data_IF_095923754589
#
_entry.id   IF_095923754589
#
_cell.length_a   1.000
_cell.length_b   1.000
_cell.length_c   1.000
_cell.angle_alpha   90.00
_cell.angle_beta   90.00
_cell.angle_gamma   90.00
#
_symmetry.space_group_name_H-M   'P 1'
#
loop_
_entity.id
_entity.type
_entity.pdbx_description
1 polymer ?
#
# COMPACT_ATOMS: atom_id res chain seq x y z
N UNK A 1 7.79 -47.98 -31.17
CA UNK A 1 7.93 -46.85 -31.84
C UNK A 1 6.89 -45.88 -32.70
N UNK A 2 6.90 -44.75 -32.73
CA UNK A 2 7.45 -43.92 -31.34
C UNK A 2 6.45 -42.84 -30.94
N UNK A 3 5.85 -42.56 -29.76
CA UNK A 3 4.82 -41.61 -30.10
C UNK A 3 5.75 -40.55 -29.06
N UNK A 4 6.77 -39.68 -29.54
CA UNK A 4 7.21 -38.50 -28.75
C UNK A 4 7.40 -37.47 -30.01
N UNK A 5 6.41 -36.62 -30.10
CA UNK A 5 6.37 -35.15 -30.17
C UNK A 5 5.16 -34.58 -30.15
N UNK A 6 4.81 -33.72 -29.26
CA UNK A 6 3.34 -33.41 -28.74
C UNK A 6 3.50 -32.03 -28.67
N UNK A 7 4.58 -31.17 -29.41
CA UNK A 7 4.78 -29.90 -29.03
C UNK A 7 4.57 -29.43 -30.19
N UNK A 8 3.60 -29.05 -30.25
CA UNK A 8 3.10 -27.60 -31.39
C UNK A 8 4.08 -27.00 -31.07
N UNK A 9 4.36 -26.56 -32.46
CA UNK A 9 5.40 -25.33 -32.93
C UNK A 9 4.63 -24.14 -32.42
N UNK A 10 5.35 -23.64 -31.40
CA UNK A 10 4.74 -22.40 -30.54
C UNK A 10 5.02 -21.33 -31.88
N UNK A 11 3.89 -20.97 -32.55
CA UNK A 11 3.36 -19.89 -33.45
C UNK A 11 4.49 -18.54 -32.82
N UNK A 12 5.41 -18.08 -33.64
CA UNK A 12 6.57 -17.25 -33.67
C UNK A 12 5.52 -15.79 -33.76
N UNK A 13 5.10 -15.70 -32.68
CA UNK A 13 4.02 -13.93 -32.71
C UNK A 13 4.66 -13.10 -32.46
N UNK A 14 5.42 -12.54 -33.67
CA UNK A 14 6.25 -11.14 -34.23
C UNK A 14 5.55 -9.87 -33.18
N UNK A 15 6.51 -9.16 -32.08
CA UNK A 15 5.90 -8.69 -31.18
C UNK A 15 5.62 -7.13 -31.81
N UNK A 16 6.02 -6.86 -32.74
CA UNK A 16 6.39 -5.58 -34.16
C UNK A 16 6.68 -6.07 -35.70
N UNK A 17 6.46 -4.91 -36.68
CA UNK A 17 6.72 -5.28 -37.90
C UNK A 17 8.30 -5.06 -38.18
N UNK A 18 9.00 -4.32 -37.08
CA UNK A 18 10.76 -4.29 -37.34
C UNK A 18 11.13 -5.37 -36.67
N UNK A 19 10.48 -5.99 -35.78
CA UNK A 19 11.52 -7.54 -35.40
C UNK A 19 11.21 -8.65 -37.09
N UNK A 20 10.24 -8.28 -38.04
CA UNK A 20 10.33 -9.55 -38.72
C UNK A 20 11.75 -9.29 -39.91
N UNK A 21 11.58 -8.17 -40.11
CA UNK A 21 12.70 -7.85 -41.70
C UNK A 21 13.82 -8.06 -40.73
N UNK A 22 14.19 -6.77 -40.10
CA UNK A 22 15.68 -6.49 -39.31
C UNK A 22 16.11 -7.66 -38.11
N UNK A 23 16.56 -8.79 -38.29
CA UNK A 23 16.89 -9.30 -37.17
C UNK A 23 18.07 -9.03 -36.54
N UNK A 24 18.73 -8.72 -37.05
CA UNK A 24 20.23 -8.28 -36.88
C UNK A 24 20.75 -6.93 -36.53
N UNK A 25 19.98 -5.70 -37.10
CA UNK A 25 19.55 -4.43 -36.05
C UNK A 25 18.94 -4.55 -34.91
N UNK A 26 18.02 -5.33 -35.21
CA UNK A 26 16.96 -5.04 -33.60
C UNK A 26 17.89 -5.77 -32.95
N UNK A 27 18.49 -6.90 -33.08
CA UNK A 27 19.63 -7.75 -32.00
C UNK A 27 20.81 -6.28 -31.60
N UNK A 28 20.95 -5.90 -32.03
CA UNK A 28 22.27 -4.39 -32.17
C UNK A 28 21.40 -3.52 -30.84
N UNK A 29 20.55 -2.99 -31.54
CA UNK A 29 19.07 -2.01 -30.59
C UNK A 29 18.66 -2.58 -29.60
N UNK A 30 18.14 -3.97 -29.64
CA UNK A 30 17.92 -4.73 -28.08
C UNK A 30 18.93 -4.34 -26.96
N UNK A 31 20.03 -4.85 -27.63
CA UNK A 31 21.68 -5.00 -26.65
C UNK A 31 21.92 -3.32 -26.31
N UNK A 32 21.47 -2.11 -27.43
CA UNK A 32 21.69 -0.86 -26.65
C UNK A 32 20.44 -0.08 -25.68
N UNK A 33 19.41 -0.45 -25.63
CA UNK A 33 18.04 0.10 -25.47
C UNK A 33 18.06 -0.53 -23.80
N UNK A 34 19.39 -1.52 -23.40
CA UNK A 34 18.67 -1.54 -21.67
C UNK A 34 20.34 -1.67 -21.41
N UNK A 35 20.77 -1.08 -20.72
CA UNK A 35 22.07 -0.95 -19.71
C UNK A 35 21.90 -2.47 -18.83
N UNK A 36 22.49 -3.51 -19.72
CA UNK A 36 22.78 -4.87 -18.76
C UNK A 36 23.83 -5.51 -19.76
N UNK A 37 24.74 -5.79 -18.53
CA UNK A 37 25.93 -6.02 -19.08
C UNK A 37 27.41 -5.21 -19.53
N UNK A 38 28.33 -5.33 -19.18
CA UNK A 38 28.71 -4.19 -17.27
C UNK A 38 28.51 -3.16 -18.02
N UNK A 39 27.74 -1.94 -16.81
CA UNK A 39 27.41 -0.03 -17.17
C UNK A 39 28.91 -0.03 -17.42
N UNK A 40 29.37 0.82 -18.50
CA UNK A 40 31.10 0.97 -19.03
C UNK A 40 31.57 1.38 -17.75
N UNK A 41 30.97 2.24 -16.83
CA UNK A 41 31.76 2.50 -15.33
C UNK A 41 32.34 0.51 -14.66
N UNK A 42 31.61 -0.14 -14.43
CA UNK A 42 31.96 -1.33 -14.23
C UNK A 42 33.25 -2.18 -15.23
N UNK A 43 32.59 -2.01 -16.23
CA UNK A 43 33.50 -2.83 -17.36
C UNK A 43 34.96 -2.07 -16.59
N UNK A 44 34.98 -0.78 -17.20
CA UNK A 44 36.31 0.08 -16.83
C UNK A 44 36.79 -0.16 -15.48
N UNK A 45 36.22 -0.28 -14.42
CA UNK A 45 36.89 -0.69 -13.21
C UNK A 45 37.54 -1.57 -13.36
N UNK A 46 36.81 -2.78 -14.17
CA UNK A 46 37.24 -4.34 -14.32
C UNK A 46 38.24 -4.45 -14.72
N UNK A 47 39.01 -3.96 -16.46
CA UNK A 47 39.82 -3.11 -16.83
C UNK A 47 41.25 -2.86 -16.52
N UNK A 48 40.92 -1.58 -15.76
CA UNK A 48 42.04 -0.79 -14.78
C UNK A 48 42.20 -0.04 -15.69
N UNK A 49 41.54 0.69 -17.18
CA UNK A 49 40.77 1.68 -17.25
C UNK A 49 40.36 3.02 -17.09
N UNK A 50 41.32 3.88 -16.10
CA UNK A 50 40.12 4.85 -16.08
C UNK A 50 40.70 6.35 -16.66
N UNK A 51 39.51 6.72 -17.21
CA UNK A 51 39.89 7.98 -17.66
C UNK A 51 39.50 8.64 -16.30
N UNK A 52 39.87 10.67 -16.54
CA UNK A 52 39.80 11.49 -15.83
C UNK A 52 38.16 11.73 -15.35
N UNK A 53 37.29 11.76 -16.19
CA UNK A 53 36.31 11.99 -16.31
C UNK A 53 35.28 10.77 -15.22
N UNK A 54 35.79 9.58 -15.50
CA UNK A 54 35.56 8.32 -14.85
C UNK A 54 36.18 8.37 -13.28
N UNK A 55 37.00 8.83 -12.64
CA UNK A 55 37.32 8.71 -11.54
C UNK A 55 36.94 9.88 -10.85
N UNK A 56 36.13 11.02 -11.50
CA UNK A 56 35.85 12.00 -11.03
C UNK A 56 34.56 12.12 -10.47
N UNK A 57 34.25 11.04 -11.83
CA UNK A 57 32.28 10.64 -11.30
C UNK A 57 32.08 9.49 -10.10
N UNK A 58 33.23 8.69 -9.89
CA UNK A 58 33.44 7.49 -9.25
C UNK A 58 33.78 8.15 -7.54
N UNK A 59 34.49 9.32 -7.41
CA UNK A 59 35.14 10.09 -6.38
C UNK A 59 34.08 10.47 -6.09
N UNK A 60 33.21 11.88 -6.87
CA UNK A 60 32.02 12.21 -7.02
C UNK A 60 30.78 11.35 -5.81
N UNK A 61 30.26 10.16 -6.51
CA UNK A 61 29.52 8.96 -5.84
C UNK A 61 29.68 8.53 -4.34
N UNK A 62 31.23 8.02 -4.69
CA UNK A 62 31.67 7.89 -3.33
C UNK A 62 31.17 9.08 -1.97
N UNK A 63 31.75 10.31 -2.21
CA UNK A 63 31.63 11.43 -1.22
C UNK A 63 30.07 11.90 -1.33
N UNK A 64 29.38 11.44 -2.32
CA UNK A 64 27.83 11.75 -2.20
C UNK A 64 27.14 10.68 -1.08
N UNK A 65 27.52 8.99 -1.21
CA UNK A 65 27.28 7.82 -0.93
C UNK A 65 27.56 8.49 1.10
N UNK A 66 29.19 8.80 1.09
CA UNK A 66 29.57 8.98 2.61
C UNK A 66 29.11 10.33 3.10
N UNK A 67 28.22 11.40 2.54
CA UNK A 67 27.57 12.19 3.45
C UNK A 67 26.47 12.07 3.60
N UNK A 68 25.68 11.17 2.60
CA UNK A 68 24.27 10.84 3.12
C UNK A 68 24.21 9.55 4.71
N UNK A 69 25.42 9.14 5.01
CA UNK A 69 25.26 8.26 5.99
C UNK A 69 25.44 9.15 7.20
N UNK A 70 25.69 10.84 7.08
CA UNK A 70 26.01 11.67 8.50
C UNK A 70 24.54 12.33 8.60
N UNK A 71 23.05 12.27 7.99
CA UNK A 71 21.66 12.68 8.63
C UNK A 71 21.38 11.76 9.27
N UNK A 72 21.40 12.07 10.55
CA UNK A 72 21.08 11.37 11.37
C UNK A 72 19.23 10.90 11.65
N UNK A 73 18.39 9.87 10.97
CA UNK A 73 17.40 9.22 11.28
C UNK A 73 16.62 9.78 12.57
N UNK A 74 15.37 10.04 12.42
CA UNK A 74 14.55 10.37 13.11
C UNK A 74 14.15 9.25 14.24
N UNK A 75 14.78 9.39 15.57
CA UNK A 75 14.23 8.42 16.72
C UNK A 75 12.44 7.78 16.50
N UNK A 76 12.38 7.00 16.14
CA UNK A 76 11.35 5.90 15.88
C UNK A 76 11.21 5.46 17.30
N UNK A 77 9.85 5.88 18.15
CA UNK A 77 9.45 5.08 19.38
C UNK A 77 8.60 4.12 19.58
N UNK A 78 8.55 3.06 19.89
CA UNK A 78 7.63 2.44 20.05
C UNK A 78 7.10 2.12 21.46
N UNK A 79 5.88 2.32 21.11
CA UNK A 79 5.22 2.41 22.64
C UNK A 79 4.07 1.18 22.98
N UNK A 80 4.25 0.29 23.98
CA UNK A 80 3.45 -0.61 24.46
C UNK A 80 2.53 -0.23 24.79
N UNK A 81 1.31 -0.87 25.12
CA UNK A 81 0.30 -0.61 25.90
C UNK A 81 0.37 -0.49 26.87
N UNK A 82 -0.50 0.19 27.90
CA UNK A 82 -0.24 0.43 29.29
C UNK A 82 -1.03 -0.70 29.75
N UNK A 83 -1.98 -1.33 29.78
CA UNK A 83 -2.52 -2.29 30.21
C UNK A 83 -2.90 -3.66 29.14
N UNK A 84 -1.91 -4.29 28.84
CA UNK A 84 -2.06 -5.73 28.01
C UNK A 84 -2.32 -6.64 28.66
N UNK A 85 -3.56 -7.21 28.66
CA UNK A 85 -4.66 -8.25 29.18
C UNK A 85 -3.87 -9.31 28.22
N UNK A 86 -2.84 -10.16 28.69
CA UNK A 86 -1.70 -11.41 27.75
C UNK A 86 -2.68 -12.84 28.22
N UNK A 87 -3.77 -12.81 29.07
CA UNK A 87 -4.52 -14.00 29.48
C UNK A 87 -5.23 -14.86 28.47
N UNK A 88 -5.45 -15.92 28.04
CA UNK A 88 -5.64 -16.27 26.89
C UNK A 88 -6.95 -16.82 26.52
N UNK A 89 -8.07 -16.27 27.74
CA UNK A 89 -9.56 -16.31 27.85
C UNK A 89 -9.80 -15.36 28.08
N UNK A 90 -9.24 -14.04 28.19
CA UNK A 90 -9.94 -12.70 28.32
C UNK A 90 -9.28 -12.05 27.19
N UNK A 91 -9.22 -12.48 26.10
CA UNK A 91 -8.95 -11.12 24.73
C UNK A 91 -9.24 -9.93 24.88
N UNK A 92 -8.65 -8.90 25.34
CA UNK A 92 -8.84 -7.87 24.62
C UNK A 92 -8.62 -7.87 23.38
N UNK A 93 -9.50 -7.40 22.81
CA UNK A 93 -10.41 -7.81 21.55
C UNK A 93 -9.35 -7.90 19.95
N UNK A 94 -8.56 -7.81 20.30
CA UNK A 94 -6.66 -7.35 19.53
C UNK A 94 -5.70 -7.96 20.12
N UNK A 95 -4.96 -8.93 19.46
CA UNK A 95 -3.48 -9.08 19.73
C UNK A 95 -2.98 -8.72 18.79
N UNK A 96 -1.87 -7.60 19.27
CA UNK A 96 -1.02 -7.08 18.71
C UNK A 96 -0.56 -7.47 17.46
N UNK A 97 -0.48 -7.21 16.16
CA UNK A 97 0.36 -7.68 14.97
C UNK A 97 -0.57 -8.85 13.93
N UNK A 98 -1.72 -9.26 14.89
CA UNK A 98 -2.89 -9.80 13.99
C UNK A 98 -3.97 -9.67 14.09
N UNK A 99 -4.00 -10.01 12.83
CA UNK A 99 -5.73 -8.98 11.85
C UNK A 99 -6.88 -9.74 12.63
N UNK A 100 -7.58 -8.94 12.53
CA UNK A 100 -9.48 -9.18 12.73
C UNK A 100 -10.31 -9.09 12.05
N UNK A 101 -11.05 -10.22 11.85
CA UNK A 101 -12.26 -9.97 11.03
C UNK A 101 -13.25 -9.59 11.30
N UNK A 102 -14.03 -8.64 11.08
CA UNK A 102 -15.83 -8.33 11.64
C UNK A 102 -16.56 -8.13 10.66
N UNK A 103 -17.98 -8.77 10.98
CA UNK A 103 -19.04 -9.12 10.31
C UNK A 103 -20.08 -7.76 10.27
N UNK A 104 -20.07 -7.18 9.27
CA UNK A 104 -20.94 -5.41 9.90
C UNK A 104 -22.08 -5.87 8.61
N UNK A 105 -23.18 -4.63 8.44
CA UNK A 105 -23.58 -4.43 7.28
C UNK A 105 -24.16 -2.86 7.26
N UNK A 106 -23.62 -2.32 6.04
CA UNK A 106 -24.22 -1.21 5.25
C UNK A 106 -25.10 -0.84 4.44
N UNK A 107 -26.31 -0.36 4.47
CA UNK A 107 -27.24 -0.23 3.49
C UNK A 107 -27.68 -1.41 2.76
N UNK A 108 -27.91 -2.65 3.68
CA UNK A 108 -28.68 -4.01 2.98
C UNK A 108 -26.93 -4.47 2.74
N UNK A 109 -25.88 -4.21 2.68
CA UNK A 109 -24.93 -5.02 1.69
C UNK A 109 -23.90 -5.49 2.62
N UNK A 110 -23.19 -6.68 3.12
CA UNK A 110 -23.00 -7.06 4.07
C UNK A 110 -21.33 -7.22 3.83
N UNK A 111 -20.54 -6.59 4.76
CA UNK A 111 -19.29 -5.94 5.04
C UNK A 111 -18.31 -7.11 6.01
N UNK A 112 -17.41 -7.34 5.92
CA UNK A 112 -16.13 -8.44 6.08
C UNK A 112 -15.38 -7.29 6.35
N UNK A 113 -14.76 -6.60 7.52
CA UNK A 113 -13.51 -5.19 8.20
C UNK A 113 -12.41 -6.05 8.55
N UNK A 114 -11.13 -6.26 7.67
CA UNK A 114 -10.28 -6.43 8.24
C UNK A 114 -9.56 -5.19 8.94
N UNK A 115 -9.47 -5.77 10.87
CA UNK A 115 -9.21 -4.54 11.55
C UNK A 115 -7.53 -5.15 11.94
N UNK A 116 -7.25 -4.06 12.76
CA UNK A 116 -5.59 -4.63 12.96
C UNK A 116 -5.13 -3.46 14.20
N UNK A 117 -5.13 -3.47 15.32
CA UNK A 117 -4.65 -2.85 16.56
C UNK A 117 -6.23 -2.22 16.92
N UNK A 118 -7.06 -2.53 16.59
CA UNK A 118 -8.18 -1.88 16.88
C UNK A 118 -8.82 -1.29 15.62
N UNK A 119 -7.90 -0.64 14.47
CA UNK A 119 -7.89 0.15 13.34
C UNK A 119 -8.96 -0.34 11.75
N UNK A 120 -9.92 -0.33 11.44
CA UNK A 120 -10.27 -0.42 10.62
C UNK A 120 -9.31 -0.77 9.26
N UNK A 121 -8.61 -1.56 8.46
CA UNK A 121 -7.60 -1.39 7.53
C UNK A 121 -8.42 -1.41 6.22
N UNK A 122 -9.36 -2.14 6.13
CA UNK A 122 -9.76 -2.68 4.76
C UNK A 122 -11.63 -3.45 4.90
N UNK A 123 -12.07 -2.79 4.04
CA UNK A 123 -13.51 -3.39 3.84
C UNK A 123 -13.35 -4.48 2.62
N UNK A 124 -14.00 -5.84 2.43
CA UNK A 124 -14.21 -6.58 1.82
C UNK A 124 -15.75 -7.60 1.66
N UNK A 125 -16.42 -7.45 0.95
CA UNK A 125 -17.38 -8.33 0.99
C UNK A 125 -17.58 -9.59 1.66
N UNK A 126 -18.94 -9.82 2.85
CA UNK A 126 -19.10 -10.93 3.31
C UNK A 126 -19.39 -12.37 2.45
N UNK A 127 -18.73 -13.43 2.41
CA UNK A 127 -18.78 -14.12 1.57
C UNK A 127 -20.31 -15.17 1.70
N UNK A 128 -21.11 -15.29 3.28
CA UNK A 128 -21.97 -15.68 3.62
C UNK A 128 -22.85 -14.69 3.18
N UNK A 129 -23.10 -13.28 3.11
CA UNK A 129 -24.11 -12.51 2.91
C UNK A 129 -24.48 -12.69 1.81
N UNK A 130 -26.20 -12.57 1.08
CA UNK A 130 -26.95 -13.02 0.11
C UNK A 130 -26.36 -11.99 -1.11
N UNK A 131 -26.00 -10.78 -0.45
CA UNK A 131 -26.09 -9.58 -1.35
C UNK A 131 -24.46 -9.61 -1.60
N UNK A 132 -23.67 -9.26 -0.68
CA UNK A 132 -21.77 -9.40 -1.21
C UNK A 132 -21.10 -10.44 -1.66
N UNK A 133 -21.87 -11.64 -1.28
CA UNK A 133 -21.16 -12.90 -1.83
C UNK A 133 -19.66 -12.58 -2.08
N UNK A 134 -18.66 -12.05 -1.04
CA UNK A 134 -17.69 -11.61 -1.26
C UNK A 134 -17.19 -10.68 -1.99
N UNK A 135 -17.86 -9.83 -2.50
CA UNK A 135 -17.27 -8.46 -2.83
C UNK A 135 -18.08 -6.92 -2.72
N UNK A 136 -17.54 -5.89 -2.66
CA UNK A 136 -18.20 -4.66 -2.71
C UNK A 136 -18.02 -3.73 -3.71
N UNK A 137 -18.73 -3.22 -4.09
CA UNK A 137 -18.75 -2.21 -4.92
C UNK A 137 -17.82 -0.56 -4.75
N UNK A 138 -17.19 0.08 -5.51
CA UNK A 138 -16.23 1.26 -5.26
C UNK A 138 -16.56 2.00 -3.68
N UNK A 139 -18.05 2.32 -4.10
CA UNK A 139 -18.34 3.37 -2.71
C UNK A 139 -18.20 2.46 -1.21
N UNK A 140 -18.31 1.06 -1.42
CA UNK A 140 -18.48 0.07 -0.30
C UNK A 140 -16.96 0.15 0.54
N UNK A 141 -16.17 -0.18 -0.90
CA UNK A 141 -15.02 -0.01 -0.78
C UNK A 141 -13.99 1.50 0.06
N UNK A 142 -14.32 2.21 -0.69
CA UNK A 142 -14.17 3.91 -0.24
C UNK A 142 -14.83 4.11 1.15
N UNK A 143 -15.28 3.47 1.70
CA UNK A 143 -16.08 3.93 2.87
C UNK A 143 -15.55 4.02 4.30
N UNK A 144 -14.58 3.10 3.76
CA UNK A 144 -13.39 3.47 5.15
C UNK A 144 -12.51 4.74 4.81
N UNK A 145 -12.54 5.64 4.49
CA UNK A 145 -12.32 6.97 3.76
C UNK A 145 -13.07 7.99 4.76
N UNK A 146 -14.77 7.66 4.90
CA UNK A 146 -14.98 8.58 5.31
C UNK A 146 -15.18 8.43 6.99
N UNK A 147 -14.58 6.77 7.52
CA UNK A 147 -13.94 7.16 9.01
C UNK A 147 -13.20 7.79 9.05
N UNK A 148 -11.73 8.04 8.79
CA UNK A 148 -10.62 8.47 8.46
C UNK A 148 -10.48 10.21 7.88
N UNK A 149 -11.77 10.63 7.65
CA UNK A 149 -11.66 12.04 7.02
C UNK A 149 -11.26 12.69 8.33
N UNK A 150 -10.44 13.68 8.72
CA UNK A 150 -10.23 14.70 9.19
C UNK A 150 -11.53 15.87 9.51
N UNK A 151 -11.94 16.22 8.75
CA UNK A 151 -13.62 16.57 8.36
C UNK A 151 -14.49 16.07 9.01
N UNK A 152 -14.86 14.92 9.46
CA UNK A 152 -15.37 14.35 10.34
C UNK A 152 -16.03 14.88 11.43
N UNK A 153 -17.58 15.36 11.84
CA UNK A 153 -17.72 15.71 12.95
C UNK A 153 -17.18 15.20 14.40
N UNK A 154 -16.31 15.71 14.99
CA UNK A 154 -15.58 15.29 16.23
C UNK A 154 -16.12 15.23 17.49
N UNK A 155 -17.78 16.10 17.25
CA UNK A 155 -18.53 16.15 18.46
C UNK A 155 -19.72 16.49 18.44
N UNK A 156 -20.47 16.94 19.42
CA UNK A 156 -21.55 17.74 18.97
C UNK A 156 -21.87 19.22 19.16
N UNK A 157 -22.40 19.87 18.18
CA UNK A 157 -22.63 21.70 17.81
C UNK A 157 -23.62 21.68 18.00
N UNK A 158 -24.68 22.87 18.46
CA UNK A 158 -25.80 23.62 18.35
C UNK A 158 -25.91 24.34 17.26
N UNK A 159 -26.76 25.08 16.73
CA UNK A 159 -27.16 26.02 15.49
C UNK A 159 -27.52 26.92 16.57
N UNK A 160 -27.48 28.25 17.00
CA UNK A 160 -28.02 28.83 17.55
C UNK A 160 -27.92 31.03 17.03
N UNK A 161 -29.06 30.93 16.36
CA UNK A 161 -29.09 32.27 15.66
C UNK A 161 -28.12 31.82 14.01
N UNK A 162 -28.45 30.60 13.43
CA UNK A 162 -27.42 30.61 11.93
C UNK A 162 -25.73 30.44 12.64
N UNK A 163 -25.52 30.06 13.53
CA UNK A 163 -23.77 30.03 13.91
C UNK A 163 -23.90 28.70 14.64
N UNK A 164 -22.93 28.19 13.92
CA UNK A 164 -23.03 26.48 14.66
C UNK A 164 -21.66 26.76 15.98
N UNK A 165 -22.35 26.15 16.95
CA UNK A 165 -21.11 26.35 18.05
C UNK A 165 -21.06 24.79 19.02
N UNK A 166 -20.13 24.97 19.07
CA UNK A 166 -19.64 23.53 19.63
C UNK A 166 -20.02 23.06 21.11
N UNK A 167 -20.88 22.00 21.52
CA UNK A 167 -21.10 21.66 22.76
C UNK A 167 -20.48 20.49 23.51
N UNK A 168 -20.63 20.11 24.76
CA UNK A 168 -20.18 18.97 25.30
C UNK A 168 -21.66 18.40 25.16
N UNK A 169 -21.50 16.85 24.90
CA UNK A 169 -22.40 15.57 24.86
C UNK A 169 -23.56 15.59 26.06
N UNK A 170 -23.04 16.37 27.68
CA UNK A 170 -23.98 16.49 28.51
C UNK A 170 -25.04 16.95 28.56
N UNK A 171 -24.43 18.73 28.08
CA UNK A 171 -25.15 19.67 27.61
C UNK A 171 -26.36 19.36 26.39
N UNK A 172 -25.65 18.83 25.05
CA UNK A 172 -26.84 18.01 24.17
C UNK A 172 -27.76 17.21 24.98
N UNK A 173 -27.56 16.24 25.74
CA UNK A 173 -28.53 15.13 26.86
C UNK A 173 -29.34 15.70 27.41
N UNK A 174 -29.12 16.77 28.18
CA UNK A 174 -30.04 17.35 28.81
C UNK A 174 -30.82 18.25 28.26
N UNK A 175 -30.76 18.72 27.17
CA UNK A 175 -31.34 19.72 26.21
C UNK A 175 -32.07 18.64 25.44
N UNK A 176 -31.62 17.47 24.87
CA UNK A 176 -32.59 16.45 24.29
C UNK A 176 -34.09 16.06 25.31
N UNK A 177 -33.00 15.97 26.81
CA UNK A 177 -34.63 15.21 27.76
C UNK A 177 -35.13 16.06 27.76
N UNK A 178 -35.25 17.74 27.72
CA UNK A 178 -36.16 18.53 28.51
C UNK A 178 -37.27 19.08 27.12
N UNK A 179 -36.46 18.53 25.82
CA UNK A 179 -37.66 18.42 24.44
C UNK A 179 -38.71 17.05 24.76
N UNK A 180 -38.42 15.79 25.25
CA UNK A 180 -39.34 15.03 25.41
C UNK A 180 -40.38 14.97 26.13
#
# INVERSE_FOLDING_TARGET
MDKKNFQKEKKAHWLSLELKDNEKETKDLARSEFFTSPDPVIARIKSGEFDRKTFLKLMGAGVAMTSLNCVRKPVEKIVPYVDLKTDEGTFDFVKHGQAYYYATAFNGTGYLVRSKDGRPLKLEGNEDHPISQGALGASGQAAIFDLYDPDRAQGPAAISGGKVENIQWSSLDSKVQEAL
#
